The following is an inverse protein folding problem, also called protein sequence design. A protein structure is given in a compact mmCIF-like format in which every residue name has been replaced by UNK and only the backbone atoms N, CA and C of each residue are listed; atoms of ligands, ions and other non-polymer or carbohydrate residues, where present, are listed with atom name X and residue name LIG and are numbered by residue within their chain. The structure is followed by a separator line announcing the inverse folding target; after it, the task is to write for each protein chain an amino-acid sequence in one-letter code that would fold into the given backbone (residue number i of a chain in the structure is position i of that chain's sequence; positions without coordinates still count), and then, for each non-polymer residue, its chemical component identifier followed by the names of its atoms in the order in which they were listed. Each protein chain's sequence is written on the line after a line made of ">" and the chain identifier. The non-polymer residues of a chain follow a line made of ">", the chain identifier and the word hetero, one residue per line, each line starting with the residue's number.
data_IF_597827488569
#
_entry.id   IF_597827488569
#
_cell.length_a   1.000
_cell.length_b   1.000
_cell.length_c   1.000
_cell.angle_alpha   90.00
_cell.angle_beta   90.00
_cell.angle_gamma   90.00
#
_symmetry.space_group_name_H-M   'P 1'
#
loop_
_entity.id
_entity.type
_entity.pdbx_description
1 polymer ?
#
# COMPACT_ATOMS: atom_id res chain seq x y z
N UNK A 1 6.42 29.52 -8.42
CA UNK A 1 4.94 29.87 -8.15
C UNK A 1 4.05 28.79 -7.64
N UNK A 2 3.65 28.62 -6.88
CA UNK A 2 2.96 27.62 -5.94
C UNK A 2 1.53 27.03 -7.03
N UNK A 3 1.63 25.85 -7.00
CA UNK A 3 0.81 25.05 -8.47
C UNK A 3 -0.13 24.33 -7.32
N UNK A 4 -1.08 24.27 -7.71
CA UNK A 4 -2.33 23.61 -6.72
C UNK A 4 -3.57 23.39 -8.34
N UNK A 5 -4.35 22.42 -7.64
CA UNK A 5 -5.09 21.28 -8.76
C UNK A 5 -6.68 22.26 -8.29
N UNK A 6 -7.64 22.68 -9.21
CA UNK A 6 -9.19 22.42 -8.94
C UNK A 6 -9.79 22.02 -10.18
N UNK A 7 -11.15 20.84 -9.70
CA UNK A 7 -11.93 20.38 -10.50
C UNK A 7 -13.39 20.85 -10.44
N UNK A 8 -13.95 21.22 -11.25
CA UNK A 8 -15.47 21.69 -10.88
C UNK A 8 -16.21 20.55 -11.78
N UNK A 9 -17.24 19.73 -11.02
CA UNK A 9 -17.94 18.46 -11.60
C UNK A 9 -19.53 19.36 -12.06
N UNK A 10 -19.92 18.14 -12.93
CA UNK A 10 -21.61 18.19 -13.55
C UNK A 10 -22.07 18.99 -12.47
N UNK A 11 -22.62 18.51 -11.27
CA UNK A 11 -23.14 19.43 -10.42
C UNK A 11 -22.74 20.87 -10.02
N UNK A 12 -21.72 21.44 -10.51
CA UNK A 12 -21.37 22.85 -9.73
C UNK A 12 -20.91 22.85 -8.41
N UNK A 13 -20.29 21.60 -8.19
CA UNK A 13 -19.06 21.26 -6.86
C UNK A 13 -17.63 21.49 -7.06
N UNK A 14 -17.33 22.63 -6.63
CA UNK A 14 -15.42 22.55 -6.87
C UNK A 14 -15.22 21.99 -5.64
N UNK A 15 -13.69 21.58 -6.47
CA UNK A 15 -12.82 20.51 -5.44
C UNK A 15 -11.48 21.52 -5.47
N UNK A 16 -10.33 21.60 -4.59
CA UNK A 16 -9.47 22.52 -4.60
C UNK A 16 -8.40 21.24 -3.86
N UNK A 17 -7.19 21.05 -5.01
CA UNK A 17 -6.10 20.27 -4.50
C UNK A 17 -5.09 20.47 -4.12
N UNK A 18 -4.13 20.63 -2.26
CA UNK A 18 -2.99 21.21 -2.19
C UNK A 18 -2.82 22.61 -2.37
N UNK A 19 -3.65 23.13 -2.33
CA UNK A 19 -3.64 24.72 -2.07
C UNK A 19 -2.72 25.33 -1.09
N UNK A 20 -2.98 24.66 0.02
CA UNK A 20 -1.46 24.50 0.84
C UNK A 20 -0.64 23.51 0.95
N UNK A 21 0.60 23.70 1.86
CA UNK A 21 1.42 22.56 1.90
C UNK A 21 1.41 21.44 2.71
N UNK A 22 -0.16 21.83 3.67
CA UNK A 22 -0.49 20.56 4.66
C UNK A 22 -1.55 19.55 4.05
N UNK A 23 -1.74 20.20 2.80
CA UNK A 23 -2.62 19.03 1.84
C UNK A 23 -1.18 18.97 0.47
N UNK A 24 -0.57 18.35 0.43
CA UNK A 24 0.88 17.93 -0.33
C UNK A 24 1.54 16.86 0.24
N UNK A 25 1.93 16.03 -0.84
CA UNK A 25 2.98 15.21 -0.65
C UNK A 25 4.12 15.41 -1.29
N UNK A 26 5.14 15.62 -0.77
CA UNK A 26 6.28 16.67 -1.50
C UNK A 26 8.03 16.00 -0.77
N UNK A 27 8.85 16.45 -1.84
CA UNK A 27 9.92 15.95 -1.09
C UNK A 27 10.31 16.57 -0.32
N UNK A 28 11.21 16.11 1.01
CA UNK A 28 11.29 16.76 2.00
C UNK A 28 12.43 18.19 2.10
N UNK A 29 13.74 17.42 1.23
CA UNK A 29 14.85 18.20 0.70
C UNK A 29 13.93 19.36 -0.68
N UNK A 30 12.80 18.96 -1.46
CA UNK A 30 12.78 20.34 -2.27
C UNK A 30 11.27 20.15 -2.39
N UNK A 31 10.75 21.24 -1.75
CA UNK A 31 9.04 21.60 -1.47
C UNK A 31 8.06 21.66 -2.85
N UNK A 32 9.41 22.28 -4.14
CA UNK A 32 8.71 22.26 -4.98
C UNK A 32 8.71 20.60 -5.95
N UNK A 33 9.36 19.71 -5.45
CA UNK A 33 8.78 18.59 -6.17
C UNK A 33 7.95 18.09 -5.46
N UNK A 34 6.42 18.59 -5.72
CA UNK A 34 5.47 17.86 -5.60
C UNK A 34 5.07 16.64 -6.06
N UNK A 35 4.95 15.35 -5.54
CA UNK A 35 4.33 13.92 -5.54
C UNK A 35 3.37 14.03 -5.91
N UNK A 36 2.17 14.87 -4.55
CA UNK A 36 0.44 14.57 -4.96
C UNK A 36 -0.19 15.63 -4.04
N UNK A 37 -1.49 16.25 -4.80
CA UNK A 37 -2.31 17.44 -4.36
C UNK A 37 -3.38 16.73 -3.27
N UNK A 38 -3.55 16.31 -2.16
CA UNK A 38 -4.56 16.41 -1.24
C UNK A 38 -5.53 17.44 -1.70
N UNK A 39 -6.65 16.60 -1.77
CA UNK A 39 -8.17 17.00 -1.38
C UNK A 39 -8.17 17.63 -0.02
N UNK A 40 -8.70 19.60 -0.55
CA UNK A 40 -8.31 20.39 0.51
C UNK A 40 -9.79 20.94 1.11
N UNK A 41 -10.55 21.84 0.17
CA UNK A 41 -11.55 21.49 0.16
C UNK A 41 -12.17 21.53 -1.36
N UNK A 42 -13.99 21.36 -0.62
CA UNK A 42 -14.85 21.30 -1.78
C UNK A 42 -16.43 21.82 -1.37
N UNK A 43 -16.82 23.09 -2.44
CA UNK A 43 -18.18 23.66 -2.27
C UNK A 43 -18.76 23.60 -3.21
N UNK A 44 -19.96 23.85 -2.88
CA UNK A 44 -21.29 24.38 -3.93
C UNK A 44 -21.60 25.59 -4.22
N UNK A 45 -22.51 25.93 -5.03
CA UNK A 45 -22.90 27.18 -5.70
C UNK A 45 -23.87 27.50 -4.48
N UNK A 46 -23.88 27.03 -3.43
CA UNK A 46 -25.00 27.55 -2.39
C UNK A 46 -24.01 28.50 -1.14
N UNK A 47 -22.63 27.91 -1.19
CA UNK A 47 -22.00 28.28 -0.05
C UNK A 47 -21.38 27.30 1.10
N UNK A 48 -22.31 26.11 0.55
CA UNK A 48 -21.81 24.85 1.46
C UNK A 48 -20.36 24.81 1.05
N UNK A 49 -19.50 24.41 2.28
CA UNK A 49 -18.17 23.89 2.23
C UNK A 49 -18.07 22.48 2.87
N UNK A 50 -16.99 21.96 2.60
CA UNK A 50 -16.61 20.55 2.86
C UNK A 50 -14.75 21.15 3.06
N UNK A 51 -14.26 21.09 4.38
CA UNK A 51 -12.67 21.11 4.34
C UNK A 51 -11.71 20.23 5.16
N UNK A 52 -10.83 19.16 4.81
CA UNK A 52 -10.15 18.52 4.62
C UNK A 52 -8.64 19.53 5.81
N UNK A 53 -8.06 18.59 6.55
CA UNK A 53 -7.57 18.88 7.19
C UNK A 53 -6.68 17.67 7.59
N UNK A 54 -4.97 18.15 7.22
CA UNK A 54 -4.31 17.13 6.88
C UNK A 54 -2.73 17.45 8.33
N UNK A 55 -2.22 16.43 8.76
CA UNK A 55 -0.95 16.69 9.72
C UNK A 55 0.06 15.62 8.52
N UNK A 56 1.33 16.15 8.96
CA UNK A 56 2.31 16.02 8.75
C UNK A 56 3.17 14.52 9.25
N UNK A 57 3.42 13.60 8.92
CA UNK A 57 4.18 12.53 10.13
C UNK A 57 5.48 13.16 10.79
N UNK A 58 5.85 12.15 11.88
CA UNK A 58 6.42 13.07 12.72
C UNK A 58 7.10 12.18 13.37
N UNK A 59 8.46 12.93 14.55
CA UNK A 59 8.79 11.71 15.30
C UNK A 59 8.23 11.09 16.44
N UNK A 60 7.22 11.94 16.74
CA UNK A 60 6.76 11.47 18.11
C UNK A 60 6.12 10.27 18.27
N UNK A 61 6.57 9.69 19.83
CA UNK A 61 6.40 8.23 19.65
C UNK A 61 6.77 7.36 18.93
N UNK A 62 8.29 7.36 18.14
CA UNK A 62 8.56 6.85 16.75
C UNK A 62 9.90 6.72 17.88
N UNK A 63 10.27 5.00 18.04
CA UNK A 63 11.74 5.35 18.84
C UNK A 63 12.77 4.90 17.95
N UNK A 64 13.87 5.03 18.62
CA UNK A 64 15.52 5.55 17.98
C UNK A 64 16.27 4.20 17.82
N UNK A 65 15.28 3.37 16.96
CA UNK A 65 15.95 2.19 16.19
C UNK A 65 16.62 1.99 15.09
N UNK A 66 17.65 1.54 14.97
CA UNK A 66 18.66 1.32 14.22
C UNK A 66 17.95 1.43 12.62
N UNK A 67 16.81 1.16 12.46
CA UNK A 67 16.37 1.29 10.81
C UNK A 67 15.64 2.38 10.45
N UNK A 68 15.08 2.96 11.85
CA UNK A 68 14.65 4.67 11.75
C UNK A 68 15.99 5.45 11.63
N UNK A 69 16.96 5.56 11.83
CA UNK A 69 18.49 6.19 11.85
C UNK A 69 18.16 6.75 10.10
N UNK A 70 18.41 8.10 10.01
CA UNK A 70 18.47 8.54 8.50
C UNK A 70 17.12 8.63 7.65
N UNK A 71 16.11 8.41 8.25
CA UNK A 71 14.97 8.13 7.47
C UNK A 71 14.15 8.97 7.16
N UNK A 72 13.66 10.03 5.79
CA UNK A 72 12.94 10.85 5.97
C UNK A 72 11.22 11.02 6.27
N UNK A 73 10.75 11.83 7.34
CA UNK A 73 9.91 11.37 7.72
C UNK A 73 8.24 12.97 7.96
N UNK A 74 8.79 13.52 7.12
CA UNK A 74 8.14 14.60 6.49
C UNK A 74 7.52 14.89 5.41
N UNK A 75 7.40 13.91 4.61
CA UNK A 75 6.74 13.90 3.91
C UNK A 75 4.99 13.25 3.54
N UNK A 76 4.76 12.19 4.41
CA UNK A 76 3.97 11.74 4.67
C UNK A 76 2.67 12.69 5.60
N UNK A 77 1.10 12.13 4.45
CA UNK A 77 0.64 13.24 5.44
C UNK A 77 -0.30 12.46 6.16
N UNK A 78 -1.36 12.39 7.04
CA UNK A 78 -2.27 11.69 7.16
C UNK A 78 -3.71 12.49 7.76
N UNK A 79 -4.82 11.81 7.08
CA UNK A 79 -6.24 12.99 7.67
C UNK A 79 -6.11 13.23 8.55
N UNK A 80 -6.14 14.62 9.31
CA UNK A 80 -6.91 15.16 10.50
C UNK A 80 -7.77 15.00 11.10
N UNK A 81 -8.76 16.02 10.45
CA UNK A 81 -9.96 15.94 10.40
C UNK A 81 -10.98 16.28 9.14
N UNK A 82 -11.91 16.36 8.99
CA UNK A 82 -13.17 16.85 8.11
C UNK A 82 -14.24 18.10 8.62
N UNK A 83 -14.53 19.07 8.19
CA UNK A 83 -15.15 20.11 8.75
C UNK A 83 -16.12 20.33 7.73
N UNK A 84 -17.57 20.47 7.85
CA UNK A 84 -18.81 20.63 7.60
C UNK A 84 -19.98 21.13 8.04
N UNK A 85 -21.28 21.45 7.36
CA UNK A 85 -22.09 22.27 7.58
C UNK A 85 -21.78 23.80 8.33
N UNK A 86 -20.98 24.35 7.78
CA UNK A 86 -20.86 25.78 8.07
C UNK A 86 -21.91 26.61 8.52
N UNK A 87 -21.77 27.15 9.55
CA UNK A 87 -23.45 27.86 10.35
C UNK A 87 -24.07 28.70 8.88
N UNK A 88 -23.13 29.44 8.10
CA UNK A 88 -23.68 30.47 7.17
C UNK A 88 -22.85 30.16 6.29
N UNK A 89 -23.16 30.72 4.82
CA UNK A 89 -22.87 30.08 3.85
C UNK A 89 -21.22 31.07 3.40
N UNK A 90 -20.71 30.65 2.59
CA UNK A 90 -19.27 31.09 2.81
C UNK A 90 -18.93 31.66 0.71
N UNK A 91 -17.82 32.23 0.39
CA UNK A 91 -17.59 32.89 -0.63
C UNK A 91 -16.31 31.66 -0.78
N UNK A 92 -16.09 31.87 -1.74
CA UNK A 92 -14.55 31.07 -2.51
C UNK A 92 -13.84 32.00 -1.95
N UNK A 93 -12.41 31.32 -1.73
CA UNK A 93 -10.91 32.23 -0.96
C UNK A 93 -11.56 32.95 0.84
N UNK A 94 -12.76 32.66 0.77
CA UNK A 94 -12.51 33.10 2.37
C UNK A 94 -11.62 32.19 3.12
N UNK A 95 -11.28 32.88 4.40
CA UNK A 95 -10.79 32.20 5.82
C UNK A 95 -11.57 31.00 6.09
N UNK A 96 -11.15 30.42 6.58
CA UNK A 96 -11.59 28.83 7.47
C UNK A 96 -11.90 29.56 9.16
N UNK A 97 -10.56 30.55 9.58
CA UNK A 97 -10.43 30.55 11.09
C UNK A 97 -11.46 30.83 11.80
N UNK A 98 -12.67 31.53 11.26
CA UNK A 98 -13.36 31.88 11.91
C UNK A 98 -14.65 31.33 11.72
N UNK A 99 -14.80 30.41 10.83
CA UNK A 99 -15.98 29.71 10.67
C UNK A 99 -16.60 28.56 11.70
N UNK A 100 -17.55 28.85 12.10
CA UNK A 100 -18.91 27.97 13.03
C UNK A 100 -19.00 26.54 11.83
N UNK A 101 -18.24 25.16 12.21
CA UNK A 101 -18.95 24.37 11.79
C UNK A 101 -19.98 23.71 12.39
N UNK A 102 -20.82 23.38 12.08
CA UNK A 102 -21.53 22.33 13.00
C UNK A 102 -21.24 20.50 13.33
N UNK A 103 -20.83 20.30 12.23
CA UNK A 103 -20.16 18.77 11.88
C UNK A 103 -18.89 18.82 12.01
N UNK A 104 -18.03 18.14 12.70
CA UNK A 104 -16.77 17.63 12.30
C UNK A 104 -16.16 15.81 12.45
N UNK A 105 -15.60 15.43 11.54
CA UNK A 105 -15.12 14.34 11.55
C UNK A 105 -13.97 14.14 11.59
N UNK A 106 -12.96 13.71 13.02
CA UNK A 106 -11.88 13.39 13.46
C UNK A 106 -11.28 12.14 13.07
N UNK A 107 -10.15 11.82 12.50
CA UNK A 107 -9.60 10.49 12.53
C UNK A 107 -8.49 10.38 13.49
N UNK A 108 -8.46 9.51 14.98
CA UNK A 108 -7.66 9.36 15.86
C UNK A 108 -6.99 8.40 15.13
N UNK A 109 -5.41 8.39 15.95
CA UNK A 109 -4.08 7.83 15.48
C UNK A 109 -3.47 7.39 16.78
N UNK A 110 -4.51 7.70 18.17
CA UNK A 110 -4.18 6.66 19.26
C UNK A 110 -4.28 8.20 19.90
N UNK A 111 -4.55 9.38 19.69
CA UNK A 111 -4.51 10.42 20.85
C UNK A 111 -5.74 10.40 21.63
N UNK A 112 -6.59 10.08 21.17
CA UNK A 112 -8.24 10.02 21.48
C UNK A 112 -7.96 8.91 22.79
N UNK A 113 -9.16 9.39 23.67
CA UNK A 113 -9.81 8.33 24.68
C UNK A 113 -11.18 8.44 24.60
N UNK A 114 -11.83 7.68 24.38
CA UNK A 114 -12.92 7.25 24.31
C UNK A 114 -13.64 7.00 25.80
N UNK A 115 -14.55 7.58 26.21
CA UNK A 115 -15.92 6.81 27.37
C UNK A 115 -15.79 5.25 27.77
N UNK A 116 -15.96 5.30 28.90
CA UNK A 116 -15.86 5.62 30.10
C UNK A 116 -14.68 6.04 30.31
N UNK A 117 -14.60 7.58 30.32
CA UNK A 117 -13.42 8.17 30.91
C UNK A 117 -13.81 9.70 32.06
N UNK A 118 -13.18 9.74 32.73
CA UNK A 118 -13.00 11.34 33.67
C UNK A 118 -13.32 12.62 33.40
N UNK A 119 -13.13 12.71 31.79
CA UNK A 119 -13.43 13.93 30.73
C UNK A 119 -14.85 14.51 30.76
N UNK A 120 -15.25 15.25 30.61
CA UNK A 120 -16.36 15.69 30.22
C UNK A 120 -16.09 15.65 29.21
N UNK A 121 -16.06 15.63 28.18
CA UNK A 121 -15.91 15.30 26.68
C UNK A 121 -14.61 14.32 26.09
N UNK A 122 -14.51 13.91 25.12
CA UNK A 122 -13.29 13.49 24.78
C UNK A 122 -12.68 13.84 23.67
N UNK A 123 -13.25 15.22 23.28
CA UNK A 123 -12.55 16.06 22.61
C UNK A 123 -11.61 16.82 23.25
N UNK A 124 -10.50 17.09 22.17
CA UNK A 124 -9.45 17.30 22.75
C UNK A 124 -8.55 18.75 22.29
N UNK A 125 -8.31 19.76 22.82
CA UNK A 125 -7.31 20.68 22.01
C UNK A 125 -5.97 20.27 21.13
N UNK A 126 -5.38 20.95 20.99
CA UNK A 126 -4.24 20.90 20.17
C UNK A 126 -2.74 20.35 21.41
N UNK A 127 -2.97 21.13 22.55
CA UNK A 127 -2.30 21.28 23.71
C UNK A 127 -2.54 19.52 23.63
N UNK A 128 -3.98 19.11 24.41
CA UNK A 128 -3.84 17.47 25.02
C UNK A 128 -3.68 16.74 24.25
N UNK A 129 -3.57 17.09 22.70
CA UNK A 129 -3.36 16.01 21.56
C UNK A 129 -1.37 15.39 21.70
N UNK A 130 -0.70 17.08 21.95
CA UNK A 130 0.47 16.91 22.48
C UNK A 130 0.78 16.22 23.56
N UNK A 131 0.48 16.14 24.57
CA UNK A 131 0.20 15.38 25.97
C UNK A 131 0.23 14.26 25.96
N UNK A 132 -0.43 13.75 24.60
CA UNK A 132 -0.54 12.16 24.10
C UNK A 132 -0.85 12.03 22.70
N UNK A 133 0.46 11.86 22.14
CA UNK A 133 0.91 12.07 20.74
C UNK A 133 0.07 10.71 20.64
N UNK A 134 -0.05 10.73 19.00
CA UNK A 134 -0.45 9.24 17.83
C UNK A 134 0.67 8.60 18.77
N UNK A 135 -0.16 7.18 17.80
CA UNK A 135 0.67 5.60 17.96
C UNK A 135 1.85 5.66 16.77
N UNK A 136 2.85 4.80 17.73
CA UNK A 136 3.59 4.78 16.20
C UNK A 136 3.06 3.38 16.28
N UNK A 137 3.47 2.45 14.99
CA UNK A 137 2.97 1.16 14.38
C UNK A 137 4.12 0.57 14.88
N UNK A 138 4.27 -1.11 14.95
CA UNK A 138 5.28 -1.37 15.30
C UNK A 138 5.96 -2.06 14.03
N UNK A 139 5.30 -2.28 12.62
CA UNK A 139 5.36 -2.30 11.52
C UNK A 139 5.66 -1.17 10.72
N UNK A 140 6.43 -0.39 10.85
CA UNK A 140 6.74 0.69 9.60
C UNK A 140 7.07 1.07 8.67
N UNK A 141 6.61 1.14 7.43
CA UNK A 141 7.54 0.41 5.90
C UNK A 141 7.70 2.03 4.96
N UNK A 142 7.72 2.21 4.38
CA UNK A 142 8.42 3.38 3.39
C UNK A 142 8.09 2.86 1.82
N UNK A 143 7.76 4.17 1.05
CA UNK A 143 7.64 3.44 -0.28
C UNK A 143 8.01 4.55 -0.91
N UNK A 144 8.98 4.61 -1.98
CA UNK A 144 9.79 5.19 -3.32
C UNK A 144 9.39 5.82 -4.34
N UNK A 145 8.12 5.31 -4.69
CA UNK A 145 7.82 5.32 -6.08
C UNK A 145 7.81 7.25 -6.75
N UNK A 146 7.74 7.83 -5.61
CA UNK A 146 7.89 9.29 -5.53
C UNK A 146 9.18 9.68 -5.81
N UNK A 147 10.35 9.12 -6.35
CA UNK A 147 11.66 9.03 -5.91
C UNK A 147 12.06 9.67 -4.97
N UNK A 148 11.47 9.60 -3.84
CA UNK A 148 12.20 10.01 -2.33
C UNK A 148 11.32 9.24 -1.48
N UNK A 149 11.49 9.38 -0.09
CA UNK A 149 11.03 8.46 0.99
C UNK A 149 9.65 9.21 1.18
N UNK A 150 8.22 8.42 1.47
CA UNK A 150 7.70 8.55 1.98
C UNK A 150 7.41 7.41 2.98
N UNK A 151 7.94 7.86 4.31
CA UNK A 151 7.86 6.83 5.23
C UNK A 151 6.03 7.00 5.94
N UNK A 152 5.97 5.67 6.60
CA UNK A 152 4.18 5.42 7.66
C UNK A 152 4.27 4.85 8.63
N UNK A 153 4.58 5.96 9.64
CA UNK A 153 4.34 5.15 10.63
C UNK A 153 3.07 5.00 11.87
N UNK A 154 1.78 5.60 11.18
CA UNK A 154 0.67 5.80 11.98
C UNK A 154 -0.42 4.82 10.84
N UNK A 155 -1.46 4.50 12.47
CA UNK A 155 -2.59 3.64 11.91
C UNK A 155 -3.78 4.74 12.53
N UNK A 156 -4.82 4.43 12.05
CA UNK A 156 -5.98 5.06 12.50
C UNK A 156 -6.83 4.26 13.30
N UNK A 157 -7.07 4.11 14.24
CA UNK A 157 -7.48 4.04 15.57
C UNK A 157 -8.91 3.99 15.69
N UNK A 158 -9.28 4.80 14.99
CA UNK A 158 -11.01 6.01 15.33
C UNK A 158 -11.39 6.56 14.40
N UNK A 159 -12.76 6.58 13.83
CA UNK A 159 -13.06 7.63 13.11
C UNK A 159 -14.54 8.32 13.76
N UNK A 160 -14.23 9.62 14.61
CA UNK A 160 -14.69 9.93 15.30
C UNK A 160 -16.12 10.83 14.79
N UNK A 161 -17.03 11.11 14.88
CA UNK A 161 -18.30 12.15 14.78
C UNK A 161 -18.35 13.29 15.99
N UNK A 162 -18.42 14.50 15.61
CA UNK A 162 -18.54 15.55 16.52
C UNK A 162 -19.03 16.44 16.23
N UNK A 163 -20.39 16.57 16.98
CA UNK A 163 -21.39 17.63 17.29
C UNK A 163 -20.87 18.91 17.65
N UNK A 164 -21.02 20.42 16.79
CA UNK A 164 -20.96 21.70 17.45
C UNK A 164 -21.98 22.14 17.37
N UNK A 165 -22.72 22.25 18.62
CA UNK A 165 -24.17 23.09 18.91
C UNK A 165 -24.13 23.87 20.13
N UNK A 166 -23.82 24.94 20.13
CA UNK A 166 -23.45 26.33 21.29
C UNK A 166 -24.77 26.43 21.92
N UNK A 167 -25.73 26.11 21.22
CA UNK A 167 -27.30 25.95 21.95
C UNK A 167 -27.43 25.00 23.28
N UNK A 168 -26.69 23.81 22.67
CA UNK A 168 -27.10 22.18 22.73
C UNK A 168 -25.91 22.33 24.35
N UNK A 169 -24.61 22.35 24.05
CA UNK A 169 -23.25 22.16 24.81
C UNK A 169 -22.52 22.87 24.24
N UNK A 170 -21.37 23.60 25.39
CA UNK A 170 -20.62 24.36 25.18
C UNK A 170 -18.95 24.09 24.31
N UNK A 171 -19.06 22.31 24.55
CA UNK A 171 -17.48 21.64 23.85
C UNK A 171 -18.35 20.61 22.69
N UNK A 172 -17.37 20.62 22.04
CA UNK A 172 -18.03 19.48 20.73
C UNK A 172 -18.39 18.15 21.61
N UNK A 173 -19.56 17.53 21.21
CA UNK A 173 -19.73 16.50 21.87
C UNK A 173 -19.65 14.92 20.67
N UNK A 174 -19.57 14.06 21.28
CA UNK A 174 -18.81 12.56 20.47
C UNK A 174 -20.58 12.19 20.52
N UNK A 175 -20.74 11.88 18.89
CA UNK A 175 -22.17 11.19 18.84
C UNK A 175 -21.74 9.70 18.56
N UNK A 176 -20.67 9.72 17.45
CA UNK A 176 -20.67 8.47 16.90
C UNK A 176 -18.81 8.28 16.38
N UNK A 177 -18.59 6.95 16.84
CA UNK A 177 -17.11 6.80 16.56
C UNK A 177 -17.12 5.05 15.69
N UNK A 178 -16.55 5.10 14.47
CA UNK A 178 -15.87 3.75 14.49
C UNK A 178 -14.96 3.50 14.87
N UNK A 179 -14.76 2.26 14.86
CA UNK A 179 -13.59 2.03 15.86
C UNK A 179 -12.71 0.93 15.28
N UNK A 180 -11.54 0.77 14.90
CA UNK A 180 -10.77 -0.28 14.29
C UNK A 180 -9.81 -1.33 14.87
N UNK A 181 -9.59 -2.53 14.85
CA UNK A 181 -9.31 -3.27 15.83
C UNK A 181 -8.25 -3.80 15.40
N UNK A 182 -6.85 -3.83 15.41
CA UNK A 182 -5.74 -4.68 14.64
C UNK A 182 -4.93 -5.61 15.60
N UNK A 183 -4.92 -6.29 14.79
CA UNK A 183 -3.77 -7.57 15.07
C UNK A 183 -1.80 -7.21 14.64
N UNK A 184 -1.33 -6.66 15.97
CA UNK A 184 -0.88 -5.41 15.37
C UNK A 184 1.44 -6.57 15.70
N UNK A 185 1.83 -6.74 14.33
CA UNK A 185 3.35 -6.95 14.54
C UNK A 185 4.43 -6.52 14.16
N UNK A 186 5.60 -6.69 14.79
CA UNK A 186 6.57 -6.30 13.74
C UNK A 186 6.80 -5.85 12.20
N UNK A 187 6.10 -7.14 11.78
CA UNK A 187 6.15 -7.80 10.10
C UNK A 187 4.75 -6.80 9.71
N UNK A 188 3.63 -7.29 10.04
CA UNK A 188 2.33 -6.36 9.24
C UNK A 188 1.41 -6.35 10.35
N UNK A 189 0.73 -5.42 10.44
CA UNK A 189 -0.38 -5.02 10.83
C UNK A 189 -1.87 -4.91 10.32
N UNK A 190 -2.63 -5.77 10.66
CA UNK A 190 -4.20 -6.33 10.16
C UNK A 190 -5.06 -5.98 10.72
N UNK A 191 -6.14 -5.86 10.18
CA UNK A 191 -7.53 -4.74 10.58
C UNK A 191 -8.21 -5.98 10.79
N UNK A 192 -8.61 -6.29 12.15
CA UNK A 192 -9.25 -7.96 12.74
C UNK A 192 -10.82 -7.10 12.31
N UNK A 193 -10.57 -5.72 13.04
CA UNK A 193 -12.69 -5.82 13.44
C UNK A 193 -12.65 -4.33 13.46
N UNK A 194 -13.53 -3.97 12.86
CA UNK A 194 -14.66 -2.23 12.90
C UNK A 194 -15.85 -2.56 13.38
N UNK A 195 -15.76 -1.44 14.33
CA UNK A 195 -17.04 -1.65 15.22
C UNK A 195 -17.32 0.06 15.05
N UNK A 196 -19.06 -0.33 14.90
CA UNK A 196 -19.65 0.99 15.37
C UNK A 196 -20.77 1.08 16.69
N UNK A 197 -20.05 2.34 17.19
CA UNK A 197 -20.32 2.80 18.74
C UNK A 197 -21.53 3.94 18.58
N UNK A 198 -22.47 4.24 19.08
CA UNK A 198 -23.14 5.25 19.05
C UNK A 198 -23.22 6.00 20.85
N UNK A 199 -22.86 7.23 20.81
CA UNK A 199 -22.77 7.78 22.15
C UNK A 199 -23.38 9.31 21.85
N UNK A 200 -24.41 9.31 23.45
CA UNK A 200 -25.32 10.24 23.78
C UNK A 200 -24.93 10.64 25.21
N UNK A 201 -24.98 11.94 25.09
CA UNK A 201 -24.60 12.91 26.39
C UNK A 201 -25.95 13.57 27.70
N UNK A 202 -25.63 12.89 27.96
CA UNK A 202 -27.05 13.01 29.23
C UNK A 202 -26.29 13.04 30.43
N UNK A 203 -26.87 13.80 31.19
CA UNK A 203 -26.72 14.05 32.97
C UNK A 203 -25.33 14.18 33.31
N UNK A 204 -24.46 14.61 32.70
CA UNK A 204 -22.88 14.79 32.24
C UNK A 204 -22.45 13.90 32.49
N UNK A 205 -22.79 12.86 31.27
CA UNK A 205 -21.97 11.10 31.53
C UNK A 205 -22.45 10.52 30.14
N UNK A 206 -21.46 9.81 29.55
CA UNK A 206 -21.67 9.02 28.15
C UNK A 206 -22.59 8.20 28.24
N UNK A 207 -23.56 7.96 27.74
CA UNK A 207 -23.98 6.74 27.30
C UNK A 207 -24.02 5.70 25.77
N UNK A 208 -23.34 4.83 25.76
CA UNK A 208 -23.09 4.07 25.12
C UNK A 208 -23.63 2.86 24.11
N UNK A 209 -23.91 2.54 23.58
CA UNK A 209 -24.58 1.51 22.56
C UNK A 209 -23.76 1.46 21.34
N UNK A 210 -23.40 -0.25 21.06
CA UNK A 210 -22.47 -0.59 19.69
C UNK A 210 -23.09 -1.61 19.02
N UNK A 211 -23.07 -1.23 17.68
CA UNK A 211 -23.73 -2.60 17.16
C UNK A 211 -22.38 -3.39 16.92
N UNK A 212 -22.83 -5.45 17.17
CA UNK A 212 -21.87 -6.59 16.81
C UNK A 212 -20.60 -5.88 15.55
N UNK A 213 -19.37 -6.12 16.24
CA UNK A 213 -18.33 -6.02 15.30
C UNK A 213 -18.15 -6.43 13.76
N UNK A 214 -18.04 -6.05 12.89
CA UNK A 214 -17.35 -6.55 11.67
C UNK A 214 -15.96 -7.25 11.78
N UNK A 215 -16.04 -8.37 11.58
CA UNK A 215 -14.99 -9.39 11.43
C UNK A 215 -14.32 -10.08 10.24
N UNK A 216 -12.61 -9.45 9.92
CA UNK A 216 -11.86 -9.72 9.34
C UNK A 216 -10.83 -11.04 9.81
N UNK A 217 -10.54 -12.39 8.73
CA UNK A 217 -9.32 -13.07 8.60
C UNK A 217 -8.50 -13.35 7.67
N UNK A 218 -7.29 -13.55 7.80
CA UNK A 218 -6.82 -13.16 6.94
C UNK A 218 -6.19 -14.68 6.97
N UNK A 219 -5.12 -15.08 5.51
CA UNK A 219 -4.76 -16.19 5.34
C UNK A 219 -3.41 -16.30 5.93
N UNK A 220 -3.48 -17.09 6.96
CA UNK A 220 -1.33 -17.34 7.91
C UNK A 220 -0.55 -18.13 7.31
N UNK A 221 0.27 -17.42 7.46
CA UNK A 221 1.85 -17.86 7.12
C UNK A 221 2.21 -19.04 8.27
N UNK A 222 2.12 -20.61 7.77
CA UNK A 222 2.24 -21.10 8.27
C UNK A 222 3.46 -22.24 8.22
N UNK A 223 4.69 -21.93 7.68
CA UNK A 223 5.81 -22.81 7.42
C UNK A 223 6.45 -23.94 8.08
N UNK A 224 5.96 -24.06 9.28
CA UNK A 224 6.16 -25.10 9.89
C UNK A 224 4.89 -26.45 9.66
N UNK A 225 3.50 -26.38 8.66
CA UNK A 225 2.72 -26.89 8.14
C UNK A 225 3.34 -27.79 6.73
N UNK A 226 4.42 -27.07 6.19
CA UNK A 226 4.44 -27.15 5.00
C UNK A 226 5.54 -28.69 4.72
N UNK A 227 5.43 -29.12 3.51
CA UNK A 227 6.12 -30.32 3.08
C UNK A 227 6.63 -30.39 1.98
N UNK A 228 8.25 -31.04 2.12
CA UNK A 228 9.12 -31.26 0.71
C UNK A 228 7.90 -32.13 -0.42
N UNK A 229 8.28 -31.84 -1.33
CA UNK A 229 7.63 -32.36 -2.45
C UNK A 229 8.86 -32.22 -3.75
N UNK A 230 8.69 -33.39 -4.74
CA UNK A 230 9.38 -33.62 -5.95
C UNK A 230 9.01 -32.21 -7.06
N UNK A 231 10.14 -31.82 -7.83
CA UNK A 231 9.42 -30.94 -8.64
C UNK A 231 9.30 -32.04 -9.73
N UNK A 232 8.37 -32.32 -10.62
CA UNK A 232 7.83 -33.40 -11.44
C UNK A 232 7.35 -33.10 -12.87
N UNK A 233 7.97 -33.48 -13.87
CA UNK A 233 8.00 -33.44 -15.10
C UNK A 233 6.55 -33.85 -15.29
N UNK A 234 5.69 -33.52 -16.82
CA UNK A 234 4.55 -34.44 -16.93
C UNK A 234 4.51 -35.06 -17.02
N UNK A 235 5.43 -36.06 -17.28
CA UNK A 235 5.54 -37.17 -17.44
C UNK A 235 5.93 -38.04 -16.28
N UNK A 236 5.62 -37.63 -15.08
CA UNK A 236 5.97 -38.05 -13.39
C UNK A 236 7.26 -38.44 -13.14
N UNK A 237 8.57 -37.82 -13.96
CA UNK A 237 9.74 -38.03 -13.71
C UNK A 237 10.58 -36.58 -13.03
N UNK A 238 11.58 -36.81 -12.22
CA UNK A 238 12.02 -35.51 -11.64
C UNK A 238 12.69 -34.59 -12.91
N UNK A 239 12.66 -33.76 -12.16
CA UNK A 239 13.81 -33.06 -12.99
C UNK A 239 15.20 -33.07 -13.01
N UNK A 240 16.21 -33.58 -14.07
CA UNK A 240 17.58 -33.38 -13.96
C UNK A 240 18.70 -32.36 -13.65
N UNK A 241 19.31 -32.45 -12.59
CA UNK A 241 20.54 -31.48 -12.57
C UNK A 241 20.01 -29.90 -11.61
N UNK A 242 18.96 -29.72 -11.05
CA UNK A 242 18.49 -28.94 -10.13
C UNK A 242 19.74 -28.66 -9.44
N UNK A 243 19.88 -29.98 -8.48
CA UNK A 243 21.27 -30.25 -7.52
C UNK A 243 22.57 -30.18 -8.38
N UNK A 244 22.71 -29.63 -9.31
CA UNK A 244 24.11 -29.87 -9.84
C UNK A 244 24.29 -28.06 -10.24
N UNK A 245 24.97 -27.75 -9.13
CA UNK A 245 25.64 -26.39 -9.62
C UNK A 245 26.68 -26.64 -10.84
N UNK A 246 26.81 -25.36 -11.69
CA UNK A 246 26.03 -24.40 -11.84
C UNK A 246 25.39 -23.89 -12.82
N UNK A 247 24.70 -24.73 -13.84
CA UNK A 247 23.75 -24.30 -14.87
C UNK A 247 22.54 -24.53 -15.05
N UNK A 248 21.88 -24.53 -13.42
CA UNK A 248 20.39 -24.60 -13.52
C UNK A 248 19.74 -23.47 -12.44
N UNK A 249 18.42 -22.85 -13.22
CA UNK A 249 18.05 -21.38 -12.36
C UNK A 249 16.15 -22.06 -12.23
N UNK A 250 15.78 -21.30 -11.56
CA UNK A 250 14.51 -21.01 -11.21
C UNK A 250 14.09 -19.83 -12.03
N UNK A 251 13.57 -19.72 -13.07
CA UNK A 251 13.17 -18.61 -13.55
C UNK A 251 11.94 -18.25 -14.55
N UNK A 252 11.15 -16.89 -14.46
CA UNK A 252 10.36 -16.95 -15.25
C UNK A 252 10.55 -16.46 -16.63
N UNK A 253 11.38 -16.92 -17.40
CA UNK A 253 11.90 -16.42 -18.78
C UNK A 253 10.75 -15.57 -19.68
N UNK A 254 9.38 -16.36 -19.25
CA UNK A 254 8.44 -15.68 -20.27
C UNK A 254 7.81 -14.27 -19.76
N UNK A 255 7.39 -14.40 -18.44
CA UNK A 255 6.94 -13.17 -17.86
C UNK A 255 5.15 -13.60 -17.15
N UNK A 256 5.17 -15.41 -17.25
CA UNK A 256 3.96 -15.89 -16.98
C UNK A 256 3.53 -16.00 -15.66
N UNK A 257 4.23 -15.17 -14.42
CA UNK A 257 3.97 -15.15 -12.89
C UNK A 257 4.45 -16.86 -11.87
N UNK A 258 4.90 -17.63 -12.83
CA UNK A 258 5.64 -18.89 -12.68
C UNK A 258 6.78 -19.33 -13.17
N UNK A 259 7.60 -19.82 -12.39
CA UNK A 259 9.34 -19.69 -12.62
C UNK A 259 8.98 -21.34 -13.49
N UNK A 260 9.49 -21.04 -14.91
CA UNK A 260 9.97 -22.65 -15.10
C UNK A 260 11.45 -23.00 -14.63
N UNK A 261 12.19 -23.89 -15.69
CA UNK A 261 13.74 -24.27 -14.79
C UNK A 261 14.88 -24.09 -16.38
N UNK A 262 15.43 -22.79 -16.22
CA UNK A 262 16.31 -22.68 -17.40
C UNK A 262 18.21 -23.67 -16.80
N UNK A 263 18.16 -24.36 -17.68
CA UNK A 263 19.83 -25.22 -18.08
C UNK A 263 20.38 -23.85 -18.84
N UNK A 264 21.61 -23.78 -18.54
CA UNK A 264 22.73 -23.38 -19.63
C UNK A 264 23.89 -23.18 -19.08
N UNK A 265 25.03 -24.06 -19.84
CA UNK A 265 26.18 -24.42 -19.97
C UNK A 265 27.11 -23.45 -20.78
N UNK A 266 26.66 -22.63 -21.32
CA UNK A 266 27.69 -22.03 -22.15
C UNK A 266 27.64 -22.26 -23.69
N UNK A 267 27.11 -23.60 -24.11
CA UNK A 267 26.87 -23.93 -25.45
C UNK A 267 25.45 -24.20 -25.59
N UNK A 268 24.52 -25.39 -24.47
CA UNK A 268 23.68 -25.83 -24.66
C UNK A 268 22.80 -24.79 -23.90
N UNK A 269 21.35 -24.03 -24.04
CA UNK A 269 20.37 -23.51 -23.44
C UNK A 269 19.06 -24.44 -23.57
N UNK A 270 18.23 -24.52 -22.32
CA UNK A 270 17.14 -25.30 -22.65
C UNK A 270 16.02 -24.68 -21.66
N UNK A 271 15.35 -24.55 -21.66
CA UNK A 271 13.78 -24.48 -20.95
C UNK A 271 12.64 -25.64 -20.34
N UNK A 272 12.67 -25.84 -19.27
CA UNK A 272 11.29 -26.39 -18.83
C UNK A 272 10.41 -25.47 -18.70
N UNK A 273 9.78 -25.60 -19.11
CA UNK A 273 7.89 -24.28 -18.46
C UNK A 273 7.23 -24.88 -17.52
N UNK A 274 7.22 -24.00 -17.13
CA UNK A 274 6.18 -24.56 -15.36
C UNK A 274 4.36 -24.27 -16.16
N UNK A 275 3.53 -25.21 -16.09
CA UNK A 275 2.50 -26.04 -16.28
C UNK A 275 1.73 -25.76 -15.73
N UNK A 276 0.28 -25.92 -15.71
CA UNK A 276 -0.56 -26.67 -14.79
C UNK A 276 -0.91 -27.67 -14.45
N UNK A 277 -1.17 -28.57 -13.91
CA UNK A 277 -1.40 -29.82 -13.89
C UNK A 277 -3.20 -29.90 -14.00
N UNK A 278 -2.98 -30.28 -15.87
CA UNK A 278 -4.65 -30.51 -16.09
C UNK A 278 -5.64 -31.04 -15.36
N UNK A 279 -5.11 -32.20 -15.00
CA UNK A 279 -5.54 -32.85 -14.02
C UNK A 279 -6.11 -32.58 -12.26
N UNK A 280 -5.80 -31.67 -11.88
CA UNK A 280 -6.07 -31.04 -11.06
C UNK A 280 -7.36 -29.97 -11.23
N UNK A 281 -6.74 -29.40 -12.51
CA UNK A 281 -8.23 -28.40 -13.34
C UNK A 281 -9.18 -29.18 -13.29
N UNK A 282 -10.01 -28.99 -11.93
CA UNK A 282 -11.52 -29.25 -12.24
C UNK A 282 -12.31 -28.44 -12.85
N UNK A 283 -12.75 -29.33 -14.31
CA UNK A 283 -14.24 -28.67 -15.49
C UNK A 283 -15.57 -28.99 -14.35
N UNK A 284 -16.07 -27.68 -14.00
CA UNK A 284 -17.33 -27.48 -13.78
C UNK A 284 -18.36 -28.64 -13.13
N UNK A 285 -18.91 -28.35 -11.78
CA UNK A 285 -20.10 -28.70 -11.40
C UNK A 285 -20.72 -27.28 -11.06
N UNK A 286 -22.09 -27.37 -12.12
CA UNK A 286 -23.37 -26.26 -11.77
C UNK A 286 -23.78 -26.52 -10.91
N UNK A 287 -23.89 -25.42 -9.51
CA UNK A 287 -24.33 -25.44 -8.61
C UNK A 287 -23.78 -25.93 -7.43
N UNK A 288 -23.03 -25.28 -6.74
CA UNK A 288 -22.74 -26.12 -5.48
C UNK A 288 -20.88 -25.16 -4.83
N UNK A 289 -21.14 -23.78 -3.78
CA UNK A 289 -20.17 -23.58 -3.21
C UNK A 289 -19.25 -24.10 -2.42
N UNK A 290 -18.24 -24.90 -3.51
CA UNK A 290 -17.39 -25.14 -2.87
C UNK A 290 -15.97 -24.65 -2.88
N UNK A 291 -15.54 -23.96 -1.89
CA UNK A 291 -14.24 -23.20 -1.42
C UNK A 291 -13.42 -24.28 -2.59
N UNK A 292 -12.75 -23.75 -3.82
CA UNK A 292 -12.05 -24.18 -4.62
C UNK A 292 -10.10 -24.29 -4.32
N UNK A 293 -10.67 -25.74 -3.01
CA UNK A 293 -9.47 -26.34 -3.28
C UNK A 293 -8.55 -27.39 -4.27
N UNK A 294 -8.73 -26.82 -5.75
CA UNK A 294 -8.13 -27.26 -6.61
C UNK A 294 -6.66 -26.83 -6.53
N UNK A 295 -6.21 -28.16 -5.58
CA UNK A 295 -4.55 -27.26 -5.58
C UNK A 295 -4.02 -27.63 -6.93
N UNK A 296 -3.58 -26.56 -7.14
CA UNK A 296 -2.96 -26.25 -8.79
C UNK A 296 -1.60 -26.69 -8.45
N UNK A 297 -1.31 -28.26 -9.34
CA UNK A 297 0.00 -28.56 -8.92
C UNK A 297 0.57 -28.18 -9.96
N UNK A 298 2.14 -27.72 -9.93
CA UNK A 298 2.84 -27.40 -10.88
C UNK A 298 3.72 -28.75 -11.61
N UNK A 299 3.62 -28.78 -12.86
CA UNK A 299 4.47 -29.75 -13.56
C UNK A 299 5.41 -28.55 -14.53
N UNK A 300 6.39 -29.65 -14.85
CA UNK A 300 6.53 -29.20 -15.99
C UNK A 300 7.30 -29.76 -17.63
N UNK A 301 6.96 -28.83 -18.46
CA UNK A 301 7.08 -29.19 -19.88
C UNK A 301 8.28 -29.95 -20.14
N UNK A 302 8.47 -30.76 -21.53
CA UNK A 302 9.91 -31.26 -21.89
C UNK A 302 10.62 -30.13 -21.95
N UNK A 303 11.74 -30.29 -21.92
CA UNK A 303 12.85 -29.42 -22.24
C UNK A 303 12.98 -28.71 -23.36
N UNK A 304 12.52 -27.63 -23.45
CA UNK A 304 13.24 -26.90 -25.00
C UNK A 304 14.90 -25.96 -25.60
N UNK A 305 15.20 -26.75 -26.22
CA UNK A 305 16.40 -25.52 -26.61
C UNK A 305 15.84 -24.16 -27.13
N UNK A 306 16.63 -23.54 -26.60
CA UNK A 306 16.56 -22.05 -26.84
C UNK A 306 17.60 -21.59 -27.95
N UNK A 307 17.16 -22.25 -29.19
CA UNK A 307 17.98 -21.83 -30.27
C UNK A 307 18.34 -20.20 -30.76
N UNK A 308 17.89 -19.35 -30.20
CA UNK A 308 17.85 -17.96 -30.24
C UNK A 308 18.04 -17.19 -29.41
N UNK A 309 18.58 -17.83 -27.64
CA UNK A 309 19.12 -17.21 -26.79
C UNK A 309 20.16 -16.29 -26.99
N UNK A 310 20.26 -15.61 -26.50
CA UNK A 310 22.26 -14.61 -26.58
C UNK A 310 23.47 -15.78 -26.65
N UNK A 311 24.26 -15.03 -27.11
CA UNK A 311 25.82 -15.52 -27.45
C UNK A 311 26.24 -16.07 -26.04
N UNK A 312 25.82 -14.62 -25.16
CA UNK A 312 26.24 -14.50 -23.71
C UNK A 312 25.66 -15.27 -22.64
N UNK A 313 25.18 -16.52 -22.96
CA UNK A 313 24.57 -17.68 -22.71
C UNK A 313 25.01 -18.04 -21.44
N UNK A 314 26.43 -17.79 -21.11
CA UNK A 314 26.58 -18.41 -19.44
C UNK A 314 25.46 -17.39 -18.14
N UNK A 315 24.80 -18.00 -18.07
CA UNK A 315 23.89 -17.22 -17.11
C UNK A 315 24.02 -17.09 -15.47
N UNK A 316 24.80 -17.77 -15.20
CA UNK A 316 25.48 -17.88 -13.73
C UNK A 316 27.05 -17.58 -13.96
N UNK A 317 26.99 -16.38 -14.77
CA UNK A 317 28.73 -15.68 -14.81
C UNK A 317 28.34 -14.76 -13.74
N UNK A 318 29.14 -14.20 -13.18
CA UNK A 318 29.25 -13.07 -12.15
C UNK A 318 29.10 -11.67 -13.01
N UNK A 319 29.23 -11.76 -14.00
CA UNK A 319 29.23 -10.55 -14.74
C UNK A 319 27.64 -11.01 -15.89
N UNK A 320 26.77 -11.59 -15.74
CA UNK A 320 26.17 -12.14 -16.81
C UNK A 320 24.62 -12.52 -15.86
N UNK A 321 23.55 -11.76 -15.81
CA UNK A 321 22.02 -11.61 -14.86
C UNK A 321 21.15 -11.50 -16.37
N UNK A 322 20.03 -12.39 -15.63
CA UNK A 322 18.78 -12.50 -16.52
C UNK A 322 18.22 -11.91 -15.03
N UNK A 323 17.27 -10.70 -15.81
CA UNK A 323 16.32 -9.60 -15.11
C UNK A 323 15.36 -9.09 -15.67
N UNK A 324 14.48 -8.21 -15.28
CA UNK A 324 13.63 -7.48 -15.60
C UNK A 324 14.08 -5.91 -15.20
N UNK A 325 14.27 -5.31 -16.52
CA UNK A 325 15.22 -4.63 -16.31
C UNK A 325 14.50 -3.06 -16.11
N UNK A 326 13.23 -3.65 -16.42
CA UNK A 326 12.12 -2.18 -16.65
C UNK A 326 11.26 -2.40 -15.76
N UNK A 327 11.00 -3.30 -15.25
CA UNK A 327 9.57 -3.30 -14.27
C UNK A 327 8.59 -3.29 -14.96
N UNK A 328 8.75 -4.54 -16.49
CA UNK A 328 7.25 -4.75 -17.53
C UNK A 328 7.08 -6.07 -17.76
N UNK A 329 7.55 -6.64 -16.62
CA UNK A 329 7.58 -7.97 -16.92
C UNK A 329 8.43 -9.00 -17.89
N UNK A 330 9.24 -8.46 -18.68
CA UNK A 330 10.05 -8.71 -20.15
C UNK A 330 11.61 -9.10 -19.31
N UNK A 331 12.09 -10.37 -19.56
CA UNK A 331 13.51 -10.54 -19.46
C UNK A 331 14.37 -9.93 -20.46
N UNK A 332 15.53 -9.37 -19.35
CA UNK A 332 16.42 -8.82 -20.19
C UNK A 332 17.54 -9.79 -19.41
N UNK A 333 18.54 -10.36 -20.78
CA UNK A 333 19.90 -10.90 -19.70
C UNK A 333 21.16 -9.94 -19.87
N UNK A 334 21.38 -9.10 -18.62
CA UNK A 334 22.43 -7.88 -18.59
C UNK A 334 23.89 -8.54 -18.21
N UNK A 335 24.85 -7.96 -19.64
CA UNK A 335 26.29 -8.30 -18.96
C UNK A 335 26.74 -7.06 -18.95
N UNK A 336 27.83 -7.36 -17.72
CA UNK A 336 28.52 -6.46 -17.58
C UNK A 336 29.74 -6.55 -16.99
N UNK A 337 30.75 -6.32 -18.38
CA UNK A 337 31.76 -6.93 -18.53
C UNK A 337 32.73 -5.54 -18.46
N UNK A 338 33.70 -4.97 -18.58
CA UNK A 338 34.42 -4.24 -18.58
C UNK A 338 34.82 -3.87 -20.08
N UNK A 339 34.16 -2.72 -20.60
CA UNK A 339 33.82 -2.11 -21.95
C UNK A 339 33.10 -3.14 -22.76
N UNK A 340 32.24 -3.62 -22.09
CA UNK A 340 31.27 -4.18 -22.91
C UNK A 340 30.10 -4.65 -21.68
N UNK A 341 29.24 -3.63 -21.72
CA UNK A 341 28.04 -3.52 -20.56
C UNK A 341 26.95 -3.20 -21.25
N UNK A 342 25.50 -3.77 -21.24
CA UNK A 342 24.12 -3.81 -21.89
C UNK A 342 23.56 -5.04 -21.68
N UNK A 343 22.89 -4.79 -22.47
CA UNK A 343 21.66 -6.26 -22.63
C UNK A 343 20.99 -6.62 -24.00
N UNK A 344 20.12 -8.09 -23.30
CA UNK A 344 19.61 -8.54 -24.75
C UNK A 344 17.95 -8.68 -24.04
N UNK A 345 17.32 -7.68 -24.92
CA UNK A 345 15.60 -8.20 -24.14
C UNK A 345 14.79 -9.00 -24.68
N UNK A 346 14.27 -9.63 -23.73
CA UNK A 346 13.40 -11.07 -24.72
C UNK A 346 11.93 -10.28 -25.21
N UNK A 347 11.64 -10.66 -26.16
CA UNK A 347 10.51 -10.60 -26.94
C UNK A 347 9.40 -11.26 -26.72
N UNK A 348 8.39 -11.89 -26.03
CA UNK A 348 7.29 -13.10 -26.06
C UNK A 348 6.41 -12.72 -27.23
N UNK A 349 6.13 -11.65 -27.84
CA UNK A 349 5.08 -12.00 -29.02
C UNK A 349 6.11 -12.74 -30.28
N UNK A 350 7.49 -12.42 -30.83
CA UNK A 350 8.27 -13.78 -31.43
C UNK A 350 9.40 -14.42 -31.11
N UNK A 351 8.98 -14.50 -30.08
CA UNK A 351 10.10 -15.62 -29.22
C UNK A 351 11.31 -15.39 -29.83
N UNK A 352 11.53 -14.28 -29.60
CA UNK A 352 13.12 -13.95 -29.79
C UNK A 352 13.72 -12.80 -28.93
N UNK A 353 15.56 -12.87 -28.46
CA UNK A 353 16.22 -12.05 -28.41
C UNK A 353 16.37 -10.86 -29.26
N UNK A 354 15.87 -9.68 -28.65
CA UNK A 354 16.36 -8.27 -29.44
C UNK A 354 18.12 -8.38 -29.59
N UNK A 355 18.16 -8.05 -30.55
CA UNK A 355 19.84 -7.42 -30.62
C UNK A 355 20.43 -6.95 -29.24
N UNK A 356 22.04 -6.62 -29.16
CA UNK A 356 22.92 -5.77 -28.04
C UNK A 356 22.44 -4.58 -28.28
N UNK A 357 22.36 -4.52 -26.97
CA UNK A 357 21.85 -3.05 -26.51
C UNK A 357 23.08 -2.46 -25.44
N UNK A 358 23.78 -1.39 -25.63
CA UNK A 358 24.88 -0.87 -24.74
C UNK A 358 23.53 0.01 -23.73
N UNK A 359 24.40 0.00 -22.33
CA UNK A 359 23.89 0.96 -21.62
C UNK A 359 24.62 2.50 -21.97
N UNK A 360 23.44 3.55 -21.65
CA UNK A 360 23.91 4.74 -22.18
C UNK A 360 24.91 4.85 -20.83
N UNK A 361 25.56 5.70 -20.96
CA UNK A 361 26.92 5.73 -20.10
C UNK A 361 26.77 7.19 -19.56
#
# INVERSE_FOLDING_TARGET
>A
GDFYWRTVSRDNVTSIFGKNQEARIFDPEDESHVFQWLLEETYDAKGNYVVYCYKSENLENVSENSYEANRSKAANKYIERIQYGNHSPLSPGQDFQSVNWHFEVVFDYGEYELPPSDKKTPYKSEQEKKEKPWKNRPDPFSTYHAGFEIRTHRLCRNILMFHRFEELFQDPILVHATQFKYEETPTVSLLKSVQSTGYRYEQKKYLTKSLPPVEYKYTEFKPKESHFQPLLQENDRGLPGLNLPPNYLSIDLYGEGIPGVLYSDGTTTQYWEAKGDESTLNPTLPGGEQEGSGKGTVKYGSPKLLQNFPIDRLVQDENRTLTDLAGDGRMALVVSTTGYSGYYQYDPQRDTWQSWQPFEG
#
